data_IF_473261839303
#
_entry.id   IF_473261839303
#
_cell.length_a   1.000
_cell.length_b   1.000
_cell.length_c   1.000
_cell.angle_alpha   90.00
_cell.angle_beta   90.00
_cell.angle_gamma   90.00
#
_symmetry.space_group_name_H-M   'P 1'
#
loop_
_entity.id
_entity.type
_entity.pdbx_description
1 polymer ?
#
# COMPACT_ATOMS: atom_id res chain seq x y z
N UNK A 1 -13.11 -27.23 -6.70
CA UNK A 1 -12.29 -26.79 -5.32
C UNK A 1 -10.98 -26.23 -4.89
N UNK A 2 -10.09 -27.39 -6.11
CA UNK A 2 -8.35 -26.93 -6.29
C UNK A 2 -8.37 -25.02 -6.33
N UNK A 3 -8.58 -24.33 -6.97
CA UNK A 3 -8.05 -22.81 -7.03
C UNK A 3 -8.48 -21.92 -5.78
N UNK A 4 -8.92 -22.65 -5.06
CA UNK A 4 -9.18 -21.31 -3.51
C UNK A 4 -7.85 -21.80 -2.80
N UNK A 5 -7.97 -23.26 -2.85
CA UNK A 5 -6.90 -23.68 -1.72
C UNK A 5 -5.66 -23.49 -2.19
N UNK A 6 -5.22 -23.62 -3.36
CA UNK A 6 -4.32 -23.26 -4.57
C UNK A 6 -3.64 -21.55 -3.80
N UNK A 7 -4.77 -21.16 -3.91
CA UNK A 7 -4.22 -19.46 -3.51
C UNK A 7 -3.86 -19.39 -2.13
N UNK A 8 -5.15 -20.25 -1.18
CA UNK A 8 -4.89 -20.18 0.41
C UNK A 8 -3.54 -20.12 0.34
N UNK A 9 -2.83 -21.47 -0.36
CA UNK A 9 -1.57 -21.86 0.05
C UNK A 9 -0.28 -21.40 -0.32
N UNK A 10 -0.63 -20.20 -1.73
CA UNK A 10 0.42 -19.49 -2.08
C UNK A 10 0.71 -18.38 -1.55
N UNK A 11 -0.70 -17.61 -0.72
CA UNK A 11 -0.74 -16.58 0.15
C UNK A 11 -0.29 -16.51 1.44
N UNK A 12 -0.48 -18.35 2.11
CA UNK A 12 0.28 -18.52 3.23
C UNK A 12 1.75 -18.78 2.97
N UNK A 13 2.62 -19.03 1.73
CA UNK A 13 3.70 -19.44 1.26
C UNK A 13 4.59 -18.06 0.90
N UNK A 14 4.13 -16.97 0.87
CA UNK A 14 4.26 -15.89 -0.08
C UNK A 14 4.47 -15.08 1.26
N UNK A 15 3.70 -14.78 1.89
CA UNK A 15 3.00 -13.86 2.30
C UNK A 15 3.32 -13.98 4.10
N UNK A 16 3.44 -15.59 4.48
CA UNK A 16 3.58 -15.99 6.15
C UNK A 16 4.48 -15.34 6.91
N UNK A 17 5.31 -14.27 6.85
CA UNK A 17 6.02 -13.63 7.86
C UNK A 17 5.76 -12.29 8.16
N UNK A 18 4.23 -12.07 7.59
CA UNK A 18 3.52 -11.24 8.12
C UNK A 18 1.76 -11.22 8.34
N UNK A 19 1.94 -10.63 10.16
CA UNK A 19 1.48 -11.12 11.41
C UNK A 19 -0.33 -10.83 10.43
N UNK A 20 -0.03 -10.18 9.14
CA UNK A 20 -1.69 -10.02 9.20
C UNK A 20 -2.51 -10.75 8.07
N UNK A 21 -1.65 -11.61 7.82
CA UNK A 21 -1.95 -12.57 6.51
C UNK A 21 -2.87 -13.06 6.86
N UNK A 22 -3.39 -13.96 7.57
CA UNK A 22 -4.72 -14.85 7.87
C UNK A 22 -5.71 -13.59 8.02
N UNK A 23 -5.77 -12.99 9.03
CA UNK A 23 -5.97 -12.12 9.10
C UNK A 23 -6.93 -11.40 7.65
N UNK A 24 -6.34 -10.90 7.22
CA UNK A 24 -6.58 -10.33 5.35
C UNK A 24 -7.08 -11.65 4.43
N UNK A 25 -6.83 -12.67 4.82
CA UNK A 25 -7.35 -14.18 3.73
C UNK A 25 -8.56 -14.10 4.56
N UNK A 26 -9.02 -14.04 5.75
CA UNK A 26 -10.56 -14.07 6.22
C UNK A 26 -11.24 -13.02 5.71
N UNK A 27 -10.87 -11.96 6.11
CA UNK A 27 -11.47 -10.70 5.57
C UNK A 27 -11.65 -10.34 3.77
N UNK A 28 -10.66 -10.61 2.76
CA UNK A 28 -10.75 -10.52 2.05
C UNK A 28 -11.61 -11.72 1.18
N UNK A 29 -12.49 -12.61 2.09
CA UNK A 29 -13.42 -13.87 1.66
C UNK A 29 -12.55 -14.93 0.98
N UNK A 30 -11.29 -15.17 1.23
CA UNK A 30 -10.54 -16.29 0.78
C UNK A 30 -10.82 -17.35 1.36
N UNK A 31 -10.85 -17.38 2.70
CA UNK A 31 -10.94 -18.46 3.34
C UNK A 31 -12.23 -17.83 4.60
N UNK A 32 -12.78 -17.13 4.05
CA UNK A 32 -14.26 -16.80 4.99
C UNK A 32 -15.01 -16.60 4.18
N UNK A 33 -16.59 -16.52 4.72
CA UNK A 33 -17.76 -16.47 4.14
C UNK A 33 -18.65 -15.23 3.15
N UNK A 34 -17.53 -14.54 2.62
CA UNK A 34 -18.03 -13.01 1.90
C UNK A 34 -18.05 -13.33 0.73
N UNK A 35 -18.98 -12.69 0.37
CA UNK A 35 -19.96 -12.66 -1.28
C UNK A 35 -19.28 -12.17 -1.98
N UNK A 36 -18.93 -12.80 -3.06
CA UNK A 36 -18.37 -12.23 -4.51
C UNK A 36 -17.58 -13.08 -5.28
N UNK A 37 -16.52 -13.10 -6.43
CA UNK A 37 -15.73 -13.69 -7.02
C UNK A 37 -14.22 -14.40 -6.39
N UNK A 38 -14.10 -15.19 -6.46
CA UNK A 38 -12.82 -15.34 -5.96
C UNK A 38 -11.68 -14.45 -6.49
N UNK A 39 -11.97 -13.91 -7.89
CA UNK A 39 -11.33 -12.79 -8.56
C UNK A 39 -10.88 -11.57 -8.04
N UNK A 40 -12.07 -11.14 -7.54
CA UNK A 40 -12.39 -9.82 -6.29
C UNK A 40 -11.77 -10.55 -5.07
N UNK A 41 -11.86 -11.75 -4.14
CA UNK A 41 -11.20 -11.76 -3.32
C UNK A 41 -9.69 -11.72 -3.50
N UNK A 42 -9.25 -12.08 -4.35
CA UNK A 42 -7.78 -12.49 -4.26
C UNK A 42 -7.39 -11.04 -4.49
N UNK A 43 -7.96 -9.84 -5.62
CA UNK A 43 -7.91 -8.89 -5.39
C UNK A 43 -7.64 -7.62 -4.11
N UNK A 44 -8.73 -8.15 -4.03
CA UNK A 44 -9.06 -7.40 -2.49
C UNK A 44 -7.45 -7.88 -1.40
N UNK A 45 -7.42 -8.97 -1.26
CA UNK A 45 -6.44 -9.97 -0.44
C UNK A 45 -4.95 -8.43 -0.92
N UNK A 46 -4.91 -9.10 -2.22
CA UNK A 46 -3.24 -8.23 -2.67
C UNK A 46 -3.54 -6.79 -1.98
N UNK A 47 -4.70 -6.02 -2.01
CA UNK A 47 -4.44 -4.64 -1.73
C UNK A 47 -4.66 -4.31 -0.24
N UNK A 48 -5.24 -5.19 0.35
CA UNK A 48 -4.66 -5.55 2.05
C UNK A 48 -3.01 -5.24 2.21
N UNK A 49 -2.88 -6.48 1.79
CA UNK A 49 -1.27 -6.76 1.68
C UNK A 49 -0.40 -5.25 1.58
N UNK A 50 -1.18 -4.53 0.65
CA UNK A 50 -0.11 -3.38 0.48
C UNK A 50 -0.28 -2.61 1.29
N UNK A 51 -1.18 -2.34 2.41
CA UNK A 51 -0.80 -1.19 3.52
C UNK A 51 -0.16 -1.73 4.61
N UNK A 52 0.51 -1.17 5.42
CA UNK A 52 0.91 -1.10 6.88
C UNK A 52 1.78 -0.03 7.35
N UNK A 53 1.77 0.10 8.57
CA UNK A 53 2.27 1.10 9.13
C UNK A 53 3.30 1.68 8.50
N UNK A 54 3.56 3.22 8.48
CA UNK A 54 4.79 3.45 7.77
C UNK A 54 5.23 3.43 6.25
N UNK A 55 3.87 2.77 5.43
CA UNK A 55 3.73 2.99 4.08
C UNK A 55 3.25 4.47 3.77
N UNK A 56 2.92 4.92 2.34
CA UNK A 56 2.64 5.83 2.11
C UNK A 56 1.77 6.00 1.00
N UNK A 57 1.26 6.84 0.93
CA UNK A 57 -0.09 7.04 -0.10
C UNK A 57 -0.40 8.22 -0.55
N UNK A 58 -0.91 8.35 -1.68
CA UNK A 58 -1.51 9.40 -2.40
C UNK A 58 -2.94 9.56 -2.93
N UNK A 59 -3.77 10.48 -2.13
CA UNK A 59 -4.71 11.06 -2.08
C UNK A 59 -4.83 11.83 -3.34
N UNK A 60 -5.65 11.57 -4.94
CA UNK A 60 -5.47 12.30 -6.03
C UNK A 60 -7.09 13.72 -5.73
N UNK A 61 -7.70 13.14 -5.24
CA UNK A 61 -9.06 13.85 -4.69
C UNK A 61 -8.91 15.63 -3.64
N UNK A 62 -7.18 15.85 -3.85
CA UNK A 62 -6.60 16.80 -3.09
C UNK A 62 -5.92 16.96 -2.14
N UNK A 63 -5.99 15.88 -1.21
CA UNK A 63 -5.38 15.63 0.04
C UNK A 63 -3.77 15.47 -0.12
N UNK A 64 -3.22 15.12 -1.49
CA UNK A 64 -1.82 14.84 -1.68
C UNK A 64 -1.27 13.10 -0.89
N UNK A 65 -0.27 13.49 -0.41
CA UNK A 65 0.94 12.31 -0.06
C UNK A 65 0.42 12.60 1.67
N UNK A 66 0.20 11.24 1.91
CA UNK A 66 -0.11 11.24 3.23
C UNK A 66 0.98 9.68 3.67
N UNK A 67 1.16 9.48 5.20
CA UNK A 67 1.33 8.20 5.59
C UNK A 67 0.96 7.56 6.68
N UNK A 68 0.57 6.34 6.56
CA UNK A 68 0.11 5.48 7.15
C UNK A 68 1.00 5.21 8.81
N UNK A 69 0.13 6.28 9.74
CA UNK A 69 0.62 6.08 10.88
C UNK A 69 0.49 5.30 11.94
N UNK A 70 -0.97 4.76 11.83
CA UNK A 70 -1.67 3.77 12.57
C UNK A 70 -2.17 2.79 11.75
N UNK A 71 -1.98 1.29 12.49
CA UNK A 71 -2.72 0.21 11.06
C UNK A 71 -3.41 -1.02 12.18
N UNK A 72 -4.09 -1.21 11.91
CA UNK A 72 -5.61 -2.16 12.49
C UNK A 72 -6.03 -3.27 11.87
N UNK A 73 -5.28 -4.05 11.56
CA UNK A 73 -5.91 -5.32 10.87
C UNK A 73 -7.34 -5.98 11.27
N UNK A 74 -7.19 -6.10 12.42
CA UNK A 74 -8.32 -6.54 13.08
C UNK A 74 -9.61 -5.86 13.24
N UNK A 75 -9.57 -4.19 13.35
CA UNK A 75 -10.60 -3.70 12.96
C UNK A 75 -11.11 -3.38 12.05
N UNK A 76 -9.94 -3.51 10.55
CA UNK A 76 -10.19 -3.51 9.79
C UNK A 76 -10.09 -1.50 9.30
N UNK A 77 -9.09 -1.14 9.67
CA UNK A 77 -8.89 0.42 9.87
C UNK A 77 -7.51 0.91 9.81
N UNK A 78 -7.51 1.66 9.38
CA UNK A 78 -5.96 2.65 9.58
C UNK A 78 -6.10 3.99 9.88
N UNK A 79 -4.99 4.60 10.44
CA UNK A 79 -4.97 6.11 10.31
C UNK A 79 -4.07 7.00 9.53
N UNK A 80 -4.20 7.87 8.67
CA UNK A 80 -3.36 8.18 7.48
C UNK A 80 -3.18 9.91 7.84
N UNK A 81 -1.70 10.35 7.86
CA UNK A 81 -1.43 11.34 8.47
C UNK A 81 -1.20 12.39 6.65
N UNK A 82 -1.79 13.05 5.85
CA UNK A 82 -1.55 13.58 4.93
C UNK A 82 -1.54 14.85 5.08
N UNK A 83 -0.45 15.65 3.93
CA UNK A 83 0.19 17.09 4.23
C UNK A 83 -1.33 18.17 4.55
N UNK A 84 -1.90 17.83 4.05
CA UNK A 84 -3.48 19.00 4.37
C UNK A 84 -4.49 18.40 5.73
N UNK A 85 -4.55 17.29 5.67
CA UNK A 85 -5.30 16.26 6.63
C UNK A 85 -4.75 15.20 7.63
N UNK A 86 -4.57 15.73 8.81
CA UNK A 86 -3.79 14.54 9.57
C UNK A 86 -4.83 13.98 10.16
N UNK A 87 -4.44 12.98 10.89
CA UNK A 87 -5.26 11.53 11.94
C UNK A 87 -6.43 11.23 11.12
N UNK A 88 -6.58 11.64 9.65
CA UNK A 88 -7.87 10.70 9.06
C UNK A 88 -7.72 9.04 9.16
N UNK A 89 -8.91 8.91 10.04
CA UNK A 89 -9.49 7.18 10.28
C UNK A 89 -10.40 7.25 9.07
N UNK A 90 -9.75 5.74 8.68
CA UNK A 90 -10.74 5.32 7.48
C UNK A 90 -10.37 3.48 7.57
N UNK A 91 -11.69 2.82 6.62
CA UNK A 91 -11.37 1.34 6.52
C UNK A 91 -10.63 1.06 5.39
N UNK A 92 -9.62 -0.22 5.95
CA UNK A 92 -8.97 -0.66 4.65
C UNK A 92 -9.85 -0.60 3.08
N UNK A 93 -10.97 -1.33 3.32
CA UNK A 93 -11.91 -1.26 1.98
C UNK A 93 -12.11 0.22 1.35
N UNK A 94 -12.30 1.14 2.12
CA UNK A 94 -12.43 2.22 1.72
C UNK A 94 -10.66 3.34 1.30
N UNK A 95 -10.03 3.07 2.04
CA UNK A 95 -8.50 3.71 1.55
C UNK A 95 -8.52 2.57 -0.06
N UNK A 96 -8.17 1.50 -0.31
CA UNK A 96 -8.40 0.91 -1.18
C UNK A 96 -9.04 1.32 -2.69
N UNK A 97 -9.91 2.07 -2.53
CA UNK A 97 -10.34 2.81 -3.75
C UNK A 97 -10.27 3.94 -3.79
N UNK A 98 -9.73 4.84 -2.83
CA UNK A 98 -9.52 6.33 -2.69
C UNK A 98 -7.87 6.74 -2.47
N UNK A 99 -7.07 5.61 -2.51
CA UNK A 99 -5.37 5.59 -2.03
C UNK A 99 -4.96 5.15 -3.28
N UNK A 100 -4.10 5.79 -3.74
CA UNK A 100 -2.77 5.01 -4.67
C UNK A 100 -1.79 4.67 -3.61
N UNK A 101 -1.24 3.43 -3.05
CA UNK A 101 -0.69 3.07 -2.56
C UNK A 101 0.83 3.69 -3.19
N UNK A 102 2.36 4.36 -2.75
CA UNK A 102 3.46 4.08 -3.14
C UNK A 102 4.25 3.43 -2.67
N UNK A 103 5.34 3.15 -3.85
CA UNK A 103 6.26 2.84 -3.32
C UNK A 103 7.01 3.67 -2.76
N UNK A 104 7.94 2.85 -1.33
CA UNK A 104 9.33 3.05 -0.18
C UNK A 104 10.08 4.09 -1.38
N UNK A 105 10.80 3.85 -2.60
CA UNK A 105 11.56 4.71 -3.36
C UNK A 105 10.79 5.45 -3.90
N UNK A 106 9.47 6.18 -3.74
CA UNK A 106 8.43 7.04 -5.28
C UNK A 106 8.85 8.13 -5.38
N UNK A 107 9.45 9.45 -5.92
CA UNK A 107 10.03 10.53 -5.62
C UNK A 107 9.17 11.62 -4.88
N UNK A 108 7.39 11.47 -5.16
CA UNK A 108 7.20 12.05 -3.92
C UNK A 108 7.37 11.85 -2.16
N UNK A 109 7.31 10.55 -2.47
CA UNK A 109 7.77 10.21 -0.34
C UNK A 109 9.26 10.83 -0.77
N UNK A 110 10.60 10.59 -1.05
CA UNK A 110 11.37 11.58 -0.81
C UNK A 110 11.53 12.96 -0.58
N UNK A 111 10.69 13.71 -1.71
CA UNK A 111 10.75 14.88 -1.72
C UNK A 111 9.46 15.90 -0.31
N UNK A 112 8.97 14.68 0.16
CA UNK A 112 8.07 15.13 1.31
C UNK A 112 8.00 14.53 3.17
N UNK A 113 8.50 12.88 2.76
CA UNK A 113 9.28 13.18 3.71
C UNK A 113 10.25 12.31 4.18
N UNK A 114 11.93 12.34 3.19
CA UNK A 114 13.16 11.90 3.39
C UNK A 114 13.85 13.17 2.46
N UNK A 115 13.94 14.49 2.53
CA UNK A 115 14.27 15.42 1.76
C UNK A 115 15.65 15.45 1.75
N UNK A 116 16.12 15.31 2.95
CA UNK A 116 17.61 15.45 3.48
C UNK A 116 18.39 14.12 2.77
N UNK A 117 17.83 12.71 2.54
CA UNK A 117 18.08 11.54 2.10
C UNK A 117 17.96 12.31 0.47
N UNK A 118 17.21 12.91 0.06
CA UNK A 118 16.91 12.92 -1.13
C UNK A 118 18.25 13.76 -1.74
N UNK A 119 18.28 14.91 -1.23
CA UNK A 119 19.70 15.55 -1.74
C UNK A 119 21.16 15.18 -1.04
N UNK A 120 21.16 13.85 -0.52
CA UNK A 120 22.31 13.49 -0.60
C UNK A 120 22.62 12.33 -1.46
N UNK A 121 21.32 11.74 -1.98
CA UNK A 121 20.98 11.23 -3.15
C UNK A 121 21.24 12.02 -4.19
N UNK A 122 21.05 13.32 -4.48
CA UNK A 122 21.52 14.41 -5.54
C UNK A 122 22.83 14.27 -5.70
N UNK A 123 23.65 14.08 -4.94
CA UNK A 123 24.99 14.57 -4.78
C UNK A 123 25.82 13.11 -5.22
N UNK A 124 25.23 12.13 -4.28
CA UNK A 124 26.00 11.15 -4.73
C UNK A 124 25.94 10.21 -5.67
N UNK A 125 24.43 9.90 -6.38
CA UNK A 125 24.09 9.43 -7.20
C UNK A 125 23.38 10.18 -8.00
N UNK A 126 22.68 11.15 -8.70
CA UNK A 126 21.79 11.97 -9.26
C UNK A 126 21.52 11.11 -10.78
N UNK A 127 21.94 9.85 -11.18
CA UNK A 127 21.82 8.68 -12.31
C UNK A 127 20.22 7.78 -11.54
N UNK A 128 20.97 7.82 -10.16
CA UNK A 128 19.67 6.98 -9.28
C UNK A 128 18.39 7.77 -8.76
N UNK A 129 18.42 8.91 -8.87
CA UNK A 129 17.43 9.91 -8.55
C UNK A 129 16.36 10.33 -9.65
N UNK A 130 16.95 10.23 -11.07
CA UNK A 130 16.69 9.94 -12.38
C UNK A 130 15.81 8.81 -12.86
N UNK A 131 16.43 7.56 -12.03
CA UNK A 131 15.54 6.39 -12.19
C UNK A 131 14.68 6.38 -11.36
N UNK A 132 14.46 6.74 -10.12
CA UNK A 132 13.62 6.75 -9.06
C UNK A 132 12.25 8.02 -9.74
N UNK A 133 12.80 8.89 -10.16
CA UNK A 133 11.87 9.61 -10.79
C UNK A 133 10.55 9.12 -11.93
N UNK A 134 11.83 8.46 -13.19
CA UNK A 134 11.04 8.02 -14.21
C UNK A 134 10.60 6.79 -13.29
N UNK A 135 10.25 6.11 -12.57
CA UNK A 135 9.59 4.50 -12.23
C UNK A 135 8.43 5.35 -11.35
N UNK A 136 8.65 6.22 -10.63
CA UNK A 136 7.81 7.49 -10.11
C UNK A 136 6.88 7.97 -10.86
N UNK A 137 6.78 8.26 -12.04
CA UNK A 137 5.89 8.21 -13.15
C UNK A 137 5.88 7.21 -13.91
N UNK A 138 5.80 6.05 -13.73
CA UNK A 138 4.86 4.66 -14.37
C UNK A 138 6.14 4.75 -15.46
N UNK A 139 7.41 5.35 -15.55
CA UNK A 139 8.26 4.82 -17.01
C UNK A 139 8.06 5.66 -17.58
N UNK A 140 7.58 6.28 -18.09
CA UNK A 140 6.99 7.31 -19.33
C UNK A 140 7.78 8.98 -18.70
N UNK A 141 8.44 10.01 -19.83
CA UNK A 141 9.02 10.99 -19.74
C UNK A 141 7.98 11.49 -20.52
N UNK A 142 6.75 12.40 -19.97
CA UNK A 142 6.29 13.41 -20.45
C UNK A 142 6.93 14.56 -21.10
#
# INVERSE_FOLDING_TARGET
>A
EGLREFFVTLYGEIHGANPNTDAFMEKSGLTGDATGSLRQQVENLDRYLTFREGAYVYHAGGWEYGEIVEFDADAETMVVDFQRKKGHKISLLNATKIFQRLEDEHIGVYKHYRRDELMKLIEEDPARVFRIFLRSKGGSAS
#
